data_IF_504376695249
#
_entry.id   IF_504376695249
#
_cell.length_a   1.000
_cell.length_b   1.000
_cell.length_c   1.000
_cell.angle_alpha   90.00
_cell.angle_beta   90.00
_cell.angle_gamma   90.00
#
_symmetry.space_group_name_H-M   'P 1'
#
loop_
_entity.id
_entity.type
_entity.pdbx_description
1 polymer ?
#
# COMPACT_ATOMS: atom_id res chain seq x y z
N UNK A 1 4.72 3.26 -8.70
CA UNK A 1 3.75 3.72 -7.23
C UNK A 1 4.13 4.89 -7.10
N UNK A 2 5.57 5.71 -6.00
CA UNK A 2 5.61 6.72 -5.89
C UNK A 2 5.71 7.90 -6.68
N UNK A 3 6.09 7.56 -7.69
CA UNK A 3 5.96 8.34 -9.22
C UNK A 3 4.57 8.78 -9.58
N UNK A 4 3.77 7.56 -9.26
CA UNK A 4 2.38 7.97 -10.05
C UNK A 4 1.70 9.01 -9.28
N UNK A 5 1.92 8.75 -7.55
CA UNK A 5 1.35 9.29 -6.24
C UNK A 5 1.43 10.77 -6.78
N UNK A 6 2.91 10.95 -6.80
CA UNK A 6 3.32 12.35 -6.76
C UNK A 6 2.65 13.55 -8.27
N UNK A 7 2.84 12.61 -9.61
CA UNK A 7 1.78 12.79 -10.79
C UNK A 7 0.74 13.47 -10.25
N UNK A 8 -0.11 12.61 -9.39
CA UNK A 8 -1.87 12.90 -9.52
C UNK A 8 -1.84 13.82 -8.56
N UNK A 9 -1.15 14.19 -7.41
CA UNK A 9 -0.72 15.18 -6.07
C UNK A 9 -2.72 14.58 -5.30
N UNK A 10 -2.76 15.94 -4.86
CA UNK A 10 -3.79 15.69 -3.82
C UNK A 10 -3.34 15.15 -2.56
N UNK A 11 -4.53 14.96 -1.76
CA UNK A 11 -4.67 14.37 -0.28
C UNK A 11 -3.94 12.89 -0.09
N UNK A 12 -2.54 12.62 0.16
CA UNK A 12 -1.91 11.44 0.05
C UNK A 12 -1.82 10.78 1.47
N UNK A 13 -2.58 9.52 1.63
CA UNK A 13 -1.51 8.55 2.28
C UNK A 13 -0.68 7.84 2.34
N UNK A 14 0.27 8.00 3.24
CA UNK A 14 1.60 6.70 3.10
C UNK A 14 1.43 6.20 4.15
N UNK A 15 1.48 4.46 3.67
CA UNK A 15 0.94 4.21 5.04
C UNK A 15 2.61 2.99 4.81
N UNK A 16 2.64 3.00 6.17
CA UNK A 16 4.27 2.22 6.26
C UNK A 16 3.81 1.24 7.44
N UNK A 17 4.46 -0.01 7.95
CA UNK A 17 4.25 -1.33 9.10
C UNK A 17 5.42 -0.58 10.16
N UNK A 18 7.14 -0.36 9.22
CA UNK A 18 8.36 -0.21 9.80
C UNK A 18 8.49 1.45 10.02
N UNK A 19 8.49 1.74 10.75
CA UNK A 19 8.77 3.27 11.30
C UNK A 19 10.35 3.18 10.77
N UNK A 20 11.28 2.21 10.50
CA UNK A 20 12.73 2.47 9.56
C UNK A 20 12.77 2.72 8.57
N UNK A 21 11.87 2.64 7.95
CA UNK A 21 11.47 3.18 6.28
C UNK A 21 10.71 4.25 5.81
N UNK A 22 9.98 4.67 7.33
CA UNK A 22 8.67 6.02 7.13
C UNK A 22 9.70 7.16 6.41
N UNK A 23 10.54 7.51 6.94
CA UNK A 23 11.65 8.93 6.85
C UNK A 23 11.78 8.82 5.41
N UNK A 24 12.80 7.53 4.75
CA UNK A 24 12.63 7.35 3.27
C UNK A 24 11.50 7.55 2.68
N UNK A 25 10.72 6.54 3.00
CA UNK A 25 9.31 6.70 1.70
C UNK A 25 8.84 8.03 1.65
N UNK A 26 8.96 8.48 2.66
CA UNK A 26 7.95 9.95 2.39
C UNK A 26 8.60 11.06 1.70
N UNK A 27 9.99 10.90 1.86
CA UNK A 27 10.92 11.54 1.14
C UNK A 27 11.14 11.54 -0.65
N UNK A 28 10.90 10.09 -0.34
CA UNK A 28 10.96 9.66 -2.15
C UNK A 28 9.66 10.21 -2.61
N UNK A 29 8.56 10.21 -1.98
CA UNK A 29 7.12 10.16 -2.20
C UNK A 29 7.37 11.90 -2.43
N UNK A 30 7.60 12.67 -1.44
CA UNK A 30 7.93 14.25 -1.55
C UNK A 30 8.41 14.50 -2.57
N UNK A 31 9.48 13.85 -3.46
CA UNK A 31 10.45 14.42 -4.45
C UNK A 31 9.63 14.23 -5.38
N UNK A 32 8.35 13.17 -5.90
CA UNK A 32 7.98 12.89 -6.95
C UNK A 32 6.66 13.89 -6.85
N UNK A 33 6.17 14.54 -5.65
CA UNK A 33 5.26 15.34 -5.55
C UNK A 33 5.35 16.62 -5.98
N UNK A 34 7.14 17.16 -5.41
CA UNK A 34 7.63 18.24 -6.06
C UNK A 34 8.21 18.42 -7.53
N UNK A 35 8.51 17.43 -7.82
CA UNK A 35 8.77 17.36 -9.63
C UNK A 35 7.11 17.44 -10.66
N UNK A 36 6.20 17.28 -9.68
CA UNK A 36 4.82 16.88 -10.67
C UNK A 36 4.85 18.53 -10.91
N UNK A 37 4.52 19.56 -10.09
CA UNK A 37 4.31 20.90 -9.55
C UNK A 37 2.66 21.35 -8.95
N UNK A 38 2.25 19.70 -8.87
CA UNK A 38 1.16 20.25 -7.76
C UNK A 38 0.71 20.23 -6.69
N UNK A 39 -0.69 20.69 -6.35
CA UNK A 39 -0.47 20.94 -5.06
C UNK A 39 -0.95 19.33 -4.69
N UNK A 40 -0.12 19.30 -3.00
CA UNK A 40 -0.02 18.30 -2.24
C UNK A 40 -0.30 17.96 -1.24
N UNK A 41 -0.66 17.30 -0.28
CA UNK A 41 -0.51 16.45 0.94
C UNK A 41 -0.35 15.65 1.58
N UNK A 42 0.83 15.14 2.12
CA UNK A 42 1.39 13.83 2.31
C UNK A 42 1.44 13.61 4.00
N UNK A 43 0.14 12.68 3.97
CA UNK A 43 -0.03 11.99 5.52
C UNK A 43 0.70 10.51 5.59
N UNK A 44 1.78 10.28 6.99
CA UNK A 44 2.83 9.55 7.00
C UNK A 44 1.05 8.49 8.28
N UNK A 45 0.88 7.22 8.08
CA UNK A 45 1.12 6.22 9.05
C UNK A 45 1.53 5.03 8.96
N UNK A 46 1.97 4.96 10.53
CA UNK A 46 2.81 3.51 10.68
C UNK A 46 1.67 2.37 11.40
N UNK A 47 1.69 1.64 11.07
CA UNK A 47 0.99 0.43 11.32
C UNK A 47 1.80 -0.42 12.83
N UNK A 48 2.39 -0.33 13.69
CA UNK A 48 3.04 -0.83 14.23
C UNK A 48 2.30 -2.43 14.57
N UNK A 49 1.52 -2.67 14.88
CA UNK A 49 0.49 -3.59 15.61
C UNK A 49 0.76 -4.48 14.23
N UNK A 50 0.63 -4.07 13.03
CA UNK A 50 0.59 -4.60 11.51
C UNK A 50 1.91 -5.65 11.88
N UNK A 51 2.93 -4.64 11.74
CA UNK A 51 4.40 -4.93 11.87
C UNK A 51 4.88 -6.18 12.63
N UNK A 52 4.61 -5.95 14.01
CA UNK A 52 4.27 -7.03 15.21
C UNK A 52 3.86 -8.16 14.79
N UNK A 53 2.78 -8.11 14.42
CA UNK A 53 2.05 -9.55 13.96
C UNK A 53 3.16 -10.30 12.65
N UNK A 54 3.40 -9.57 12.17
CA UNK A 54 4.57 -9.93 10.43
C UNK A 54 5.37 -10.38 11.12
N UNK A 55 5.94 -10.24 12.85
CA UNK A 55 7.12 -10.70 13.23
C UNK A 55 6.59 -12.10 14.31
N UNK A 56 5.43 -12.14 14.49
CA UNK A 56 5.00 -13.49 14.97
C UNK A 56 4.52 -14.64 13.69
N UNK A 57 4.72 -14.11 12.56
CA UNK A 57 4.11 -14.67 11.48
C UNK A 57 2.59 -15.16 10.90
N UNK A 58 2.15 -13.87 11.64
CA UNK A 58 0.81 -14.21 11.69
C UNK A 58 0.37 -12.94 10.77
N UNK A 59 0.64 -13.74 9.18
CA UNK A 59 0.45 -12.58 8.15
C UNK A 59 -1.00 -12.27 7.85
N UNK A 60 -2.02 -13.00 8.04
CA UNK A 60 -3.57 -12.65 7.83
C UNK A 60 -3.87 -11.60 8.74
N UNK A 61 -3.28 -11.52 9.68
CA UNK A 61 -4.23 -10.31 10.71
C UNK A 61 -3.21 -9.13 10.25
N UNK A 62 -1.72 -9.48 9.48
CA UNK A 62 -0.94 -8.28 9.21
C UNK A 62 -2.09 -7.68 8.21
N UNK A 63 -2.66 -8.48 7.21
CA UNK A 63 -3.10 -7.93 5.75
C UNK A 63 -4.42 -7.47 6.64
N UNK A 64 -5.05 -8.00 7.45
CA UNK A 64 -6.49 -7.63 8.04
C UNK A 64 -6.38 -6.05 8.66
N UNK A 65 -5.19 -6.35 9.39
CA UNK A 65 -5.39 -4.52 10.07
C UNK A 65 -4.90 -3.34 8.88
N UNK A 66 -4.29 -4.10 8.02
CA UNK A 66 -3.69 -2.53 7.10
C UNK A 66 -5.10 -2.34 6.07
N UNK A 67 -6.02 -3.90 5.76
CA UNK A 67 -7.45 -3.44 4.91
C UNK A 67 -8.28 -2.45 6.01
N UNK A 68 -8.13 -2.93 6.83
CA UNK A 68 -9.08 -1.95 8.07
C UNK A 68 -9.04 -0.49 8.06
N UNK A 69 -6.99 -0.15 8.13
CA UNK A 69 -6.90 1.40 7.68
C UNK A 69 -7.18 1.85 6.76
N UNK A 70 -7.60 1.32 5.85
CA UNK A 70 -7.47 1.61 3.79
C UNK A 70 -8.39 1.75 4.33
N UNK A 71 -9.86 1.22 4.40
CA UNK A 71 -10.96 1.07 4.67
C UNK A 71 -11.72 2.66 5.51
N UNK A 72 -10.85 2.74 6.47
CA UNK A 72 -10.89 3.51 7.76
C UNK A 72 -10.99 4.65 6.83
N UNK A 73 -9.89 4.82 6.27
CA UNK A 73 -9.55 6.80 5.82
C UNK A 73 -9.59 7.11 4.27
N UNK A 74 -10.34 5.52 3.63
CA UNK A 74 -10.09 6.41 2.24
C UNK A 74 -11.14 7.25 1.89
N UNK A 75 -12.12 7.54 2.29
CA UNK A 75 -13.13 8.77 2.48
C UNK A 75 -12.30 10.13 2.28
N UNK A 76 -11.30 10.23 2.77
CA UNK A 76 -10.80 11.40 3.49
C UNK A 76 -9.78 11.88 2.58
N UNK A 77 -8.91 10.70 1.73
CA UNK A 77 -7.85 10.95 0.68
C UNK A 77 -8.23 10.69 -0.72
N UNK A 78 -7.15 11.29 -1.78
CA UNK A 78 -7.62 10.66 -3.20
C UNK A 78 -6.57 9.68 -3.34
N UNK A 79 -5.37 9.61 -2.39
CA UNK A 79 -4.41 8.16 -2.86
C UNK A 79 -4.41 7.90 -1.16
N UNK A 80 -3.90 6.39 -1.40
CA UNK A 80 -3.51 5.66 -0.14
C UNK A 80 -2.30 4.85 -1.05
N UNK A 81 -1.15 5.31 -0.59
CA UNK A 81 0.51 4.49 -0.78
C UNK A 81 0.91 3.31 0.22
N UNK A 82 0.64 2.15 -0.32
CA UNK A 82 1.54 1.20 0.85
C UNK A 82 2.78 1.09 0.42
N UNK A 83 3.54 1.56 1.40
CA UNK A 83 5.23 1.83 1.08
C UNK A 83 6.49 0.86 0.89
N UNK A 84 5.27 -0.67 1.31
CA UNK A 84 6.57 -1.22 1.84
C UNK A 84 5.72 -2.88 0.66
N UNK A 85 6.83 -3.66 0.67
CA UNK A 85 6.48 -4.59 -0.18
C UNK A 85 5.20 -5.81 0.51
N UNK A 86 5.54 -6.13 1.89
CA UNK A 86 4.76 -6.93 2.32
C UNK A 86 3.13 -6.77 2.78
N UNK A 87 2.86 -5.54 2.25
CA UNK A 87 1.53 -4.24 2.27
C UNK A 87 0.64 -5.07 1.01
N UNK A 88 1.38 -5.93 -0.03
CA UNK A 88 0.80 -5.96 -1.38
C UNK A 88 -1.04 -6.78 -1.20
N UNK A 89 -0.49 -7.83 -0.31
CA UNK A 89 -1.16 -8.81 -0.35
C UNK A 89 -2.67 -8.29 0.35
N UNK A 90 -2.23 -7.22 1.44
CA UNK A 90 -3.60 -6.21 1.74
C UNK A 90 -4.72 -5.21 0.75
N UNK A 91 -3.83 -5.38 -0.66
CA UNK A 91 -4.33 -4.94 -1.31
C UNK A 91 -5.50 -5.66 -2.27
N UNK A 92 -4.77 -6.80 -2.14
CA UNK A 92 -5.37 -7.75 -3.31
C UNK A 92 -7.08 -7.70 -3.22
N UNK A 93 -8.00 -7.72 -4.46
CA UNK A 93 -9.22 -7.58 -4.49
C UNK A 93 -9.88 -6.44 -3.47
N UNK A 94 -9.27 -5.66 -2.50
CA UNK A 94 -9.69 -4.59 -2.11
C UNK A 94 -10.42 -3.61 -3.11
N UNK A 95 -11.71 -3.46 -2.38
CA UNK A 95 -12.42 -1.96 -3.82
C UNK A 95 -12.60 -1.21 -2.24
N UNK A 96 -12.20 0.22 -2.57
CA UNK A 96 -12.67 1.42 -2.06
C UNK A 96 -13.23 2.15 -3.36
N UNK A 97 -14.16 3.35 -1.85
CA UNK A 97 -15.18 3.85 -2.99
C UNK A 97 -14.35 5.42 -3.55
N UNK A 98 -13.37 5.70 -2.63
CA UNK A 98 -12.80 6.81 -3.31
C UNK A 98 -11.35 6.94 -3.58
N UNK A 99 -10.47 6.21 -2.54
CA UNK A 99 -9.05 6.44 -2.87
C UNK A 99 -8.47 5.63 -3.38
N UNK A 100 -7.24 5.89 -4.60
CA UNK A 100 -6.93 4.91 -5.03
C UNK A 100 -5.92 4.47 -4.30
N UNK A 101 -5.51 3.07 -3.97
CA UNK A 101 -4.77 2.13 -3.62
C UNK A 101 -3.35 2.46 -4.79
N UNK A 102 -2.51 2.32 -4.27
CA UNK A 102 -1.23 2.32 -5.00
C UNK A 102 -0.29 1.18 -4.16
N UNK A 103 0.11 0.19 -4.50
CA UNK A 103 1.31 -0.81 -4.32
C UNK A 103 2.23 -0.81 -4.98
N UNK A 104 3.48 -1.64 -4.85
CA UNK A 104 4.89 -1.85 -5.55
C UNK A 104 4.16 -2.54 -6.74
N UNK A 105 5.15 -2.24 -7.73
CA UNK A 105 4.93 -2.71 -9.15
C UNK A 105 5.48 -4.48 -9.41
N UNK A 106 6.57 -4.31 -8.58
CA UNK A 106 6.66 -5.66 -8.45
C UNK A 106 6.02 -7.02 -7.28
N UNK A 107 5.68 -6.17 -6.58
CA UNK A 107 4.66 -6.80 -5.05
C UNK A 107 3.46 -7.42 -6.28
N UNK A 108 2.83 -6.05 -6.87
CA UNK A 108 1.62 -6.63 -7.76
C UNK A 108 2.03 -7.19 -8.68
N UNK A 109 2.94 -7.87 -9.28
CA UNK A 109 3.19 -8.75 -10.23
C UNK A 109 3.26 -10.32 -9.73
N UNK A 110 4.07 -9.85 -8.27
CA UNK A 110 4.05 -11.64 -7.60
C UNK A 110 2.80 -12.08 -7.51
N UNK A 111 2.47 -11.37 -6.45
CA UNK A 111 0.96 -11.65 -6.20
C UNK A 111 0.20 -12.21 -7.34
N UNK A 112 -0.36 -11.62 -8.41
CA UNK A 112 -0.98 -11.81 -9.95
C UNK A 112 -0.36 -13.31 -10.27
N UNK A 113 0.97 -13.53 -10.51
CA UNK A 113 1.69 -14.49 -10.90
C UNK A 113 1.58 -15.74 -9.67
N UNK A 114 1.44 -15.85 -8.27
CA UNK A 114 0.74 -16.39 -7.24
C UNK A 114 -0.73 -17.07 -7.84
N UNK A 115 -1.72 -16.09 -7.96
CA UNK A 115 -2.67 -16.33 -8.04
C UNK A 115 -3.25 -17.43 -9.64
N UNK A 116 -2.34 -16.87 -10.34
CA UNK A 116 -2.36 -17.29 -11.61
C UNK A 116 -2.06 -19.04 -11.35
N UNK A 117 -0.76 -19.40 -10.76
CA UNK A 117 -0.37 -21.29 -10.36
C UNK A 117 -1.50 -21.43 -9.46
N UNK A 118 -2.03 -20.72 -8.38
CA UNK A 118 -2.77 -21.55 -7.76
C UNK A 118 -4.16 -22.18 -8.57
N UNK A 119 -4.88 -20.71 -9.35
CA UNK A 119 -5.86 -21.85 -10.69
C UNK A 119 -5.38 -22.42 -11.45
N UNK A 120 -3.78 -22.17 -12.09
CA UNK A 120 -3.95 -23.60 -13.05
C UNK A 120 -3.48 -24.73 -11.95
N UNK A 121 -3.74 -25.03 -11.15
CA UNK A 121 -3.35 -26.16 -9.95
C UNK A 121 -4.90 -26.77 -9.96
N UNK A 122 -5.74 -26.03 -9.53
CA UNK A 122 -6.86 -26.45 -9.57
C UNK A 122 -7.77 -26.85 -10.77
N UNK A 123 -7.15 -26.52 -12.10
CA UNK A 123 -7.51 -27.12 -13.55
C UNK A 123 -7.54 -28.54 -13.95
N UNK A 124 -6.03 -29.40 -13.27
CA UNK A 124 -5.54 -30.68 -13.49
C UNK A 124 -5.95 -31.47 -12.61
N UNK A 125 -6.54 -30.95 -11.56
CA UNK A 125 -7.33 -32.05 -10.61
C UNK A 125 -8.52 -32.86 -10.65
#
# INVERSE_FOLDING_TARGET
MMEQAGKAGGRIALLCTFEGTREISYQLLKLYCELSGKSYEIVPFVLKEAYEEAQKSNLEVHNQMIREKILEIEGDYDQIVLAQMSMADSAAGLKTRRARVLTSPAAAYETVMEEIKKRKISYNS
#
